data_IF_720815001103
#
_entry.id   IF_720815001103
#
_cell.length_a   1.000
_cell.length_b   1.000
_cell.length_c   1.000
_cell.angle_alpha   90.00
_cell.angle_beta   90.00
_cell.angle_gamma   90.00
#
_symmetry.space_group_name_H-M   'P 1'
#
loop_
_entity.id
_entity.type
_entity.pdbx_description
1 polymer ?
#
# COMPACT_ATOMS: atom_id res chain seq x y z
N UNK A 1 12.96 54.44 17.72
CA UNK A 1 13.88 53.64 16.56
C UNK A 1 12.96 52.21 16.81
N UNK A 2 12.54 51.71 15.72
CA UNK A 2 11.48 50.16 15.64
C UNK A 2 12.92 49.57 15.14
N UNK A 3 13.96 48.83 16.19
CA UNK A 3 14.72 47.57 16.10
C UNK A 3 13.63 46.36 15.57
N UNK A 4 13.98 46.45 14.08
CA UNK A 4 13.74 44.77 13.71
C UNK A 4 14.24 44.14 14.27
N UNK A 5 13.56 42.72 14.94
CA UNK A 5 14.04 41.66 15.60
C UNK A 5 14.86 40.78 14.33
N UNK A 6 16.04 40.77 14.33
CA UNK A 6 17.13 40.05 13.18
C UNK A 6 15.93 38.34 13.67
N UNK A 7 15.38 37.99 12.74
CA UNK A 7 14.61 36.72 12.25
C UNK A 7 15.71 35.83 12.36
N UNK A 8 16.56 34.79 12.94
CA UNK A 8 17.69 33.98 12.99
C UNK A 8 16.86 32.72 11.66
N UNK A 9 17.83 32.60 10.54
CA UNK A 9 17.06 31.74 9.25
C UNK A 9 16.68 30.34 10.00
N UNK A 10 15.55 30.18 10.14
CA UNK A 10 15.51 28.86 10.62
C UNK A 10 15.66 27.45 9.70
N UNK A 11 15.15 27.93 8.19
CA UNK A 11 15.55 26.50 7.18
C UNK A 11 16.85 27.17 6.16
N UNK A 12 17.53 25.96 5.54
CA UNK A 12 18.53 25.58 4.58
C UNK A 12 18.29 25.07 3.49
N UNK A 13 19.20 25.45 2.42
CA UNK A 13 18.81 25.31 1.12
C UNK A 13 19.24 23.50 1.47
N UNK A 14 18.95 22.59 0.61
CA UNK A 14 19.47 21.37 0.18
C UNK A 14 21.04 21.42 -0.07
N UNK A 15 21.28 22.09 -1.07
CA UNK A 15 23.08 22.63 -1.05
C UNK A 15 23.84 23.02 0.06
N UNK A 16 23.07 23.87 0.49
CA UNK A 16 24.18 24.45 1.79
C UNK A 16 23.97 22.80 2.78
N UNK A 17 22.67 22.64 2.99
CA UNK A 17 22.46 21.21 4.25
C UNK A 17 24.04 20.41 3.48
N UNK A 18 23.77 19.69 2.27
CA UNK A 18 25.04 19.47 1.86
C UNK A 18 26.45 19.91 2.22
N UNK A 19 26.93 21.16 1.83
CA UNK A 19 27.88 21.28 2.34
C UNK A 19 28.31 21.00 3.65
N UNK A 20 27.16 21.37 4.73
CA UNK A 20 27.91 21.35 6.37
C UNK A 20 27.98 20.15 6.57
N UNK A 21 26.82 19.05 6.23
CA UNK A 21 27.11 17.63 6.16
C UNK A 21 27.83 16.92 5.84
N UNK A 22 29.00 17.57 4.99
CA UNK A 22 30.18 17.14 3.87
C UNK A 22 29.66 15.58 3.40
N UNK A 23 28.36 15.91 2.71
CA UNK A 23 27.69 14.76 2.21
C UNK A 23 27.58 14.89 0.56
N UNK A 24 27.65 13.64 0.32
CA UNK A 24 27.17 13.82 -1.82
C UNK A 24 25.03 14.34 -1.58
N UNK A 25 24.48 14.85 -2.64
CA UNK A 25 23.34 14.89 -2.86
C UNK A 25 22.59 13.88 -3.25
N UNK A 26 22.97 12.43 -3.38
CA UNK A 26 22.66 11.27 -2.85
C UNK A 26 22.75 10.64 -1.47
N UNK A 27 23.79 10.67 -1.04
CA UNK A 27 23.70 10.31 0.26
C UNK A 27 22.91 11.15 1.26
N UNK A 28 22.73 12.62 1.14
CA UNK A 28 21.44 13.50 1.90
C UNK A 28 20.00 12.59 1.74
N UNK A 29 19.92 13.14 0.29
CA UNK A 29 18.35 12.24 0.05
C UNK A 29 18.20 10.55 0.62
N UNK A 30 19.46 10.31 1.03
CA UNK A 30 19.46 8.65 1.48
C UNK A 30 19.22 8.75 3.01
N UNK A 31 20.07 9.95 3.83
CA UNK A 31 19.62 10.64 4.57
C UNK A 31 17.80 11.24 5.01
N UNK A 32 17.56 11.94 4.71
CA UNK A 32 16.13 12.05 4.32
C UNK A 32 15.12 11.16 4.21
N UNK A 33 15.16 10.23 3.38
CA UNK A 33 14.52 8.83 3.16
C UNK A 33 14.26 8.46 4.90
N UNK A 34 15.52 7.73 5.10
CA UNK A 34 15.73 7.02 6.42
C UNK A 34 14.91 7.70 7.74
N UNK A 35 15.39 8.72 7.42
CA UNK A 35 14.56 9.54 8.97
C UNK A 35 13.49 10.65 8.58
N UNK A 36 12.78 10.29 7.98
CA UNK A 36 11.50 10.72 7.40
C UNK A 36 11.24 12.46 7.45
N UNK A 37 12.32 12.73 6.65
CA UNK A 37 12.26 14.41 6.89
C UNK A 37 11.87 14.85 5.60
N UNK A 38 11.01 15.67 5.60
CA UNK A 38 10.56 16.33 4.35
C UNK A 38 11.19 17.53 3.82
N UNK A 39 11.23 18.00 2.66
CA UNK A 39 11.14 19.48 2.40
C UNK A 39 10.29 20.77 2.74
N UNK A 40 10.18 21.71 3.33
CA UNK A 40 9.24 22.73 3.49
C UNK A 40 9.39 23.55 2.76
N UNK A 41 7.81 23.97 2.39
CA UNK A 41 7.81 25.08 1.27
C UNK A 41 7.66 26.36 2.55
N UNK A 42 8.56 27.47 2.41
CA UNK A 42 8.61 28.41 3.30
C UNK A 42 8.09 29.69 2.80
N UNK A 43 7.03 29.97 3.18
CA UNK A 43 6.12 31.18 2.08
C UNK A 43 7.43 32.79 2.25
N UNK A 44 7.94 32.75 3.28
CA UNK A 44 8.62 34.06 3.83
C UNK A 44 10.12 34.17 3.77
N UNK A 45 10.68 34.79 2.49
CA UNK A 45 12.30 35.16 1.73
C UNK A 45 12.56 35.32 3.11
N UNK A 46 12.27 35.96 4.03
CA UNK A 46 13.09 35.89 5.18
C UNK A 46 13.70 35.15 6.36
N UNK A 47 13.29 34.00 6.18
CA UNK A 47 13.17 33.52 7.02
C UNK A 47 14.39 31.68 5.91
N UNK A 48 14.41 32.21 4.69
CA UNK A 48 15.17 31.65 3.77
C UNK A 48 16.73 32.02 3.53
N UNK A 49 17.84 30.85 3.35
CA UNK A 49 19.01 31.05 3.01
C UNK A 49 19.37 30.85 2.06
N UNK A 50 18.42 31.48 1.17
CA UNK A 50 18.45 30.86 -0.48
C UNK A 50 16.99 30.51 -1.19
N UNK A 51 17.13 31.09 -2.57
CA UNK A 51 16.16 31.37 -3.08
C UNK A 51 15.08 29.84 -3.78
N UNK A 52 15.76 28.37 -3.86
CA UNK A 52 15.69 27.56 -3.85
C UNK A 52 13.93 26.70 -3.22
N UNK A 53 13.38 26.18 -4.19
CA UNK A 53 12.06 25.44 -3.86
C UNK A 53 12.28 24.36 -2.75
N UNK A 54 13.71 23.64 -2.70
CA UNK A 54 13.29 22.57 -1.80
C UNK A 54 14.27 23.15 -0.07
N UNK A 55 13.73 23.47 0.87
CA UNK A 55 14.20 23.70 1.93
C UNK A 55 13.82 22.67 2.90
N UNK A 56 15.31 22.71 4.20
CA UNK A 56 14.83 22.02 5.11
C UNK A 56 15.10 22.79 6.73
N UNK A 57 14.30 22.58 7.48
CA UNK A 57 14.48 23.24 8.72
C UNK A 57 15.68 23.16 9.78
N UNK A 58 16.27 23.83 10.30
CA UNK A 58 17.81 23.34 11.05
C UNK A 58 17.73 22.84 11.66
N UNK A 59 16.46 22.52 12.87
CA UNK A 59 16.22 21.03 13.59
C UNK A 59 16.73 20.14 12.73
N UNK A 60 16.06 19.49 11.84
CA UNK A 60 16.07 18.23 10.94
C UNK A 60 17.26 18.20 10.99
N UNK A 61 17.97 19.16 9.89
CA UNK A 61 19.95 18.88 9.90
C UNK A 61 20.37 18.97 10.90
N UNK A 62 20.16 19.26 11.96
CA UNK A 62 20.72 19.00 13.50
C UNK A 62 20.53 17.08 13.83
N UNK A 63 19.44 16.69 13.67
CA UNK A 63 18.28 15.47 13.94
C UNK A 63 19.15 14.90 12.59
N UNK A 64 19.46 14.91 11.44
CA UNK A 64 20.28 14.49 11.03
C UNK A 64 22.02 14.17 11.11
N UNK A 65 22.75 15.36 11.59
CA UNK A 65 23.79 15.74 12.02
C UNK A 65 24.53 14.42 13.30
N UNK A 66 23.49 14.12 14.34
CA UNK A 66 23.46 13.39 15.41
C UNK A 66 23.03 12.12 15.21
N UNK A 67 22.26 11.90 14.30
CA UNK A 67 21.49 10.44 14.09
C UNK A 67 22.94 8.97 13.55
N UNK A 68 22.86 8.76 14.20
CA UNK A 68 23.76 7.07 14.06
C UNK A 68 24.21 6.56 12.35
N UNK A 69 22.67 7.28 11.03
CA UNK A 69 23.40 7.26 10.41
C UNK A 69 23.95 7.64 9.93
N UNK A 70 23.98 8.57 10.09
CA UNK A 70 25.24 9.82 9.74
C UNK A 70 26.37 9.51 10.19
N UNK A 71 26.39 9.38 11.11
CA UNK A 71 28.02 8.92 11.42
C UNK A 71 28.37 7.48 11.03
N UNK A 72 27.69 6.33 10.43
CA UNK A 72 27.61 5.35 9.31
C UNK A 72 28.22 5.36 8.03
N UNK A 73 27.62 6.46 7.42
CA UNK A 73 28.17 7.28 5.98
C UNK A 73 29.22 7.93 6.07
N UNK A 74 29.38 8.66 6.84
CA UNK A 74 30.93 9.23 7.20
C UNK A 74 32.19 8.27 7.90
N UNK A 75 31.80 7.03 8.08
CA UNK A 75 32.37 6.20 8.75
C UNK A 75 33.00 4.81 7.36
N UNK A 76 31.84 5.35 6.58
CA UNK A 76 31.95 4.57 5.20
C UNK A 76 32.76 5.12 4.11
N UNK A 77 32.36 6.97 4.09
CA UNK A 77 33.34 7.86 3.47
C UNK A 77 34.54 7.26 3.44
N UNK A 78 34.78 7.33 4.84
CA UNK A 78 36.58 7.22 5.35
C UNK A 78 37.21 5.86 4.76
N UNK A 79 36.41 4.85 4.68
CA UNK A 79 36.77 3.81 3.99
C UNK A 79 36.98 4.02 2.68
N UNK A 80 36.12 4.42 2.05
CA UNK A 80 36.11 5.18 0.20
C UNK A 80 37.62 5.28 0.60
N UNK A 81 37.37 6.41 1.15
CA UNK A 81 39.24 7.02 1.01
C UNK A 81 40.69 6.25 1.00
N UNK A 82 40.34 5.58 2.51
CA UNK A 82 41.43 4.77 2.31
C UNK A 82 41.76 3.66 1.44
N UNK A 83 40.54 2.93 0.68
CA UNK A 83 40.27 1.49 -0.40
C UNK A 83 41.04 2.53 -1.38
N UNK A 84 41.05 3.85 -1.52
CA UNK A 84 41.50 4.58 -3.11
C UNK A 84 42.89 4.85 -2.90
N UNK A 85 43.59 4.87 -1.36
CA UNK A 85 44.98 4.58 -0.78
C UNK A 85 45.80 3.65 -0.89
N UNK A 86 44.79 2.43 -0.71
CA UNK A 86 45.27 1.24 -0.45
C UNK A 86 45.43 0.53 -2.17
N UNK A 87 44.45 1.17 -3.11
CA UNK A 87 44.57 0.91 -4.45
C UNK A 87 45.61 1.23 -5.29
N UNK A 88 46.11 2.70 -4.67
CA UNK A 88 47.39 3.64 -5.39
C UNK A 88 48.64 2.63 -4.67
N UNK A 89 49.06 2.21 -4.05
CA UNK A 89 49.66 1.41 -3.33
C UNK A 89 50.02 -0.23 -3.86
N UNK A 90 48.99 -0.23 -4.77
CA UNK A 90 49.14 -1.66 -5.15
C UNK A 90 48.75 -2.92 -4.13
N UNK A 91 48.19 -2.20 -3.42
CA UNK A 91 47.16 -3.28 -2.39
C UNK A 91 46.10 -3.81 -2.49
N UNK A 92 45.81 -4.09 -3.60
CA UNK A 92 43.98 -4.38 -3.98
C UNK A 92 43.58 -5.82 -3.12
N UNK A 93 44.68 -6.69 -2.79
CA UNK A 93 44.25 -7.62 -1.44
C UNK A 93 43.48 -6.91 -0.27
N UNK A 94 44.50 -5.85 0.24
CA UNK A 94 43.82 -4.94 1.13
C UNK A 94 42.11 -4.35 0.97
N UNK A 95 42.12 -3.77 0.03
CA UNK A 95 41.18 -2.73 -0.33
C UNK A 95 39.90 -3.34 -0.54
N UNK A 96 39.97 -4.66 -1.43
CA UNK A 96 38.80 -5.53 -1.30
C UNK A 96 38.08 -6.20 0.10
N UNK A 97 38.95 -6.76 0.68
CA UNK A 97 38.80 -6.61 1.78
C UNK A 97 37.96 -5.99 2.85
N UNK A 98 37.56 -4.54 2.32
CA UNK A 98 37.42 -3.69 3.47
C UNK A 98 35.88 -3.35 2.71
N UNK A 99 35.20 -3.75 3.63
CA UNK A 99 33.72 -3.72 3.22
C UNK A 99 32.94 -2.78 4.13
N UNK A 100 31.82 -1.98 3.57
CA UNK A 100 31.24 -1.29 3.86
C UNK A 100 30.57 -1.62 4.95
N UNK A 101 29.96 -0.47 6.01
CA UNK A 101 29.20 -0.86 7.53
C UNK A 101 27.60 -0.42 6.76
N UNK A 102 26.81 -1.62 6.96
CA UNK A 102 25.53 -1.64 6.93
C UNK A 102 24.81 -0.87 7.37
N UNK A 103 23.72 -0.09 7.51
CA UNK A 103 22.93 0.36 8.10
C UNK A 103 22.14 -0.17 8.82
N UNK A 104 21.88 0.53 10.38
CA UNK A 104 21.13 -0.84 11.14
C UNK A 104 19.72 -0.36 11.52
N UNK A 105 19.08 -1.11 9.97
CA UNK A 105 17.42 -0.30 9.43
C UNK A 105 16.51 -0.93 10.62
N UNK A 106 16.87 -1.98 11.84
CA UNK A 106 16.11 -1.90 12.24
C UNK A 106 16.08 -0.91 13.35
N UNK A 107 16.86 -0.36 14.26
CA UNK A 107 16.58 0.76 14.85
C UNK A 107 16.11 2.09 14.26
N UNK A 108 16.64 2.33 12.71
CA UNK A 108 15.89 3.09 12.23
C UNK A 108 14.36 2.91 11.84
N UNK A 109 13.67 1.72 11.67
CA UNK A 109 12.09 1.41 11.53
C UNK A 109 11.66 1.24 12.93
N UNK A 110 12.29 0.68 13.73
CA UNK A 110 11.83 1.04 15.54
C UNK A 110 11.65 2.19 15.93
N UNK A 111 12.57 3.30 15.47
CA UNK A 111 12.50 4.57 15.32
C UNK A 111 11.00 5.32 14.87
N UNK A 112 11.18 5.30 13.78
CA UNK A 112 9.61 4.94 13.04
C UNK A 112 8.60 5.31 13.45
N UNK A 113 8.91 3.80 13.82
CA UNK A 113 7.47 3.55 14.42
C UNK A 113 6.78 3.20 15.92
N UNK A 114 5.75 3.62 16.45
CA UNK A 114 6.07 3.55 17.55
C UNK A 114 5.36 2.36 18.27
N UNK A 115 4.54 1.98 17.98
CA UNK A 115 3.38 0.48 18.35
C UNK A 115 3.80 -0.02 16.42
N UNK A 116 3.41 -1.61 16.64
CA UNK A 116 3.18 -2.00 15.70
C UNK A 116 1.98 -2.01 15.00
N UNK A 117 0.84 -1.33 15.55
CA UNK A 117 -0.63 -1.25 14.70
C UNK A 117 0.18 0.15 13.54
N UNK A 118 1.02 1.17 14.47
CA UNK A 118 1.87 1.84 13.04
C UNK A 118 2.24 1.72 12.07
N UNK A 119 3.29 0.20 12.33
CA UNK A 119 4.21 -0.12 11.63
C UNK A 119 3.13 -1.01 10.49
N UNK A 120 1.85 -1.60 10.68
CA UNK A 120 0.77 -2.23 9.84
C UNK A 120 0.26 -0.99 9.08
N UNK A 121 -0.02 -0.11 9.82
CA UNK A 121 -0.77 1.08 9.06
C UNK A 121 -0.19 1.70 7.81
N UNK A 122 1.46 1.87 7.67
CA UNK A 122 2.43 2.21 6.84
C UNK A 122 2.71 1.06 5.90
N UNK A 123 2.18 -0.72 6.55
CA UNK A 123 2.43 -1.38 5.41
C UNK A 123 1.66 -1.29 3.67
N UNK A 124 0.86 -0.75 3.82
CA UNK A 124 0.31 -0.96 2.78
C UNK A 124 1.00 0.18 1.29
N UNK A 125 2.35 1.11 1.81
CA UNK A 125 2.78 1.72 0.96
C UNK A 125 4.21 1.11 0.89
N UNK A 126 4.57 0.14 1.77
CA UNK A 126 6.32 -0.64 1.67
C UNK A 126 5.54 -1.84 0.91
N UNK A 127 4.43 -2.81 0.48
CA UNK A 127 4.08 -3.46 0.17
C UNK A 127 3.85 -2.65 -1.38
N UNK A 128 3.57 -2.09 -2.02
CA UNK A 128 3.51 -1.46 -2.80
C UNK A 128 4.67 -1.21 -3.50
N UNK A 129 5.50 -0.17 -2.77
CA UNK A 129 6.85 -0.35 -3.09
C UNK A 129 7.68 -1.69 -3.38
N UNK A 130 7.50 -2.59 -2.72
CA UNK A 130 8.26 -3.80 -3.09
C UNK A 130 7.28 -4.43 -4.42
N UNK A 131 6.30 -4.72 -4.50
CA UNK A 131 5.80 -4.80 -5.17
C UNK A 131 5.85 -4.22 -6.99
N UNK A 132 6.06 -2.90 -6.80
CA UNK A 132 6.67 -2.20 -7.72
C UNK A 132 8.65 -2.92 -8.12
N UNK A 133 8.82 -2.65 -7.23
CA UNK A 133 10.39 -2.77 -7.67
C UNK A 133 10.72 -4.79 -8.08
N UNK A 134 9.55 -5.72 -7.44
CA UNK A 134 9.58 -6.86 -7.79
C UNK A 134 9.25 -6.35 -9.61
N UNK A 135 7.91 -6.03 -9.87
CA UNK A 135 7.83 -5.83 -11.32
C UNK A 135 8.68 -5.49 -12.05
N UNK A 136 9.86 -4.42 -11.94
CA UNK A 136 10.87 -3.99 -12.80
C UNK A 136 11.97 -4.82 -12.50
N UNK A 137 12.07 -5.52 -11.57
CA UNK A 137 13.56 -6.32 -10.73
C UNK A 137 14.27 -6.82 -11.64
N UNK A 138 13.02 -7.85 -13.30
CA UNK A 138 14.07 -8.41 -14.16
C UNK A 138 14.36 -7.96 -15.36
N UNK A 139 14.13 -6.41 -14.78
CA UNK A 139 15.53 -5.31 -15.81
C UNK A 139 16.13 -4.22 -15.20
N UNK A 140 16.19 -5.04 -14.01
CA UNK A 140 16.93 -4.46 -13.20
C UNK A 140 18.51 -5.00 -12.94
N UNK A 141 19.57 -4.94 -13.34
CA UNK A 141 20.52 -5.83 -13.08
C UNK A 141 20.95 -6.12 -11.16
N UNK A 142 20.24 -7.01 -10.57
CA UNK A 142 20.49 -7.50 -8.97
C UNK A 142 21.83 -8.18 -8.67
N UNK A 143 22.86 -7.42 -8.30
CA UNK A 143 24.14 -7.79 -7.54
C UNK A 143 24.26 -8.35 -6.82
N UNK A 144 23.33 -7.80 -5.49
CA UNK A 144 22.76 -8.06 -4.52
C UNK A 144 22.09 -9.19 -3.98
N UNK A 145 20.94 -10.26 -4.77
CA UNK A 145 19.85 -10.62 -4.73
C UNK A 145 18.91 -10.12 -3.70
N UNK A 146 18.56 -8.87 -3.84
CA UNK A 146 17.75 -7.76 -2.96
C UNK A 146 16.22 -8.51 -3.49
N UNK A 147 16.45 -8.93 -4.70
CA UNK A 147 15.08 -9.04 -5.52
C UNK A 147 14.62 -10.86 -5.03
N UNK A 148 15.56 -11.43 -4.65
CA UNK A 148 14.95 -12.87 -4.13
C UNK A 148 15.19 -12.74 -2.89
N UNK A 149 15.47 -11.73 -1.89
CA UNK A 149 15.41 -11.60 -0.44
C UNK A 149 13.27 -10.74 -0.40
N UNK A 150 13.51 -10.08 -1.39
CA UNK A 150 11.85 -9.23 -1.25
C UNK A 150 10.77 -10.31 -2.04
N UNK A 151 10.86 -11.03 -3.18
CA UNK A 151 10.18 -11.98 -3.41
C UNK A 151 9.86 -13.00 -2.08
N UNK A 152 10.78 -13.78 -1.10
CA UNK A 152 10.79 -14.54 -0.90
C UNK A 152 9.87 -13.79 0.58
N UNK A 153 10.14 -12.53 1.10
CA UNK A 153 9.70 -12.33 2.35
C UNK A 153 7.77 -11.54 1.75
N UNK A 154 7.90 -11.56 0.14
CA UNK A 154 6.74 -10.98 -0.09
C UNK A 154 5.79 -11.98 -0.22
N UNK A 155 6.01 -13.63 -0.68
CA UNK A 155 5.80 -14.85 -0.72
C UNK A 155 5.16 -15.58 0.88
N UNK A 156 5.95 -15.05 1.92
CA UNK A 156 5.75 -15.25 3.18
C UNK A 156 4.25 -14.63 4.01
N UNK A 157 4.31 -13.25 3.35
CA UNK A 157 3.25 -12.32 3.64
C UNK A 157 1.71 -12.68 3.11
N UNK A 158 2.42 -13.37 1.51
CA UNK A 158 0.99 -13.85 1.05
C UNK A 158 0.55 -14.82 1.62
N UNK A 159 1.30 -15.69 2.01
CA UNK A 159 1.13 -17.12 2.84
C UNK A 159 -0.04 -16.90 4.09
N UNK A 160 0.64 -15.62 4.70
CA UNK A 160 -0.22 -14.90 6.35
C UNK A 160 -1.39 -14.08 5.40
N UNK A 161 -1.62 -13.93 4.67
CA UNK A 161 -2.93 -13.40 4.15
C UNK A 161 -3.85 -14.41 3.83
N UNK A 162 -3.36 -15.49 2.93
CA UNK A 162 -4.59 -16.90 2.57
C UNK A 162 -5.07 -17.59 4.01
N UNK A 163 -3.85 -17.90 4.93
CA UNK A 163 -3.92 -18.28 6.32
C UNK A 163 -5.01 -17.73 6.99
N UNK A 164 -4.89 -16.62 7.00
CA UNK A 164 -5.86 -15.66 7.80
C UNK A 164 -7.01 -14.71 7.03
N UNK A 165 -7.08 -15.27 6.19
CA UNK A 165 -8.13 -14.67 4.77
C UNK A 165 -8.62 -13.46 4.42
N UNK A 166 -7.22 -12.64 4.92
CA UNK A 166 -7.42 -10.78 5.38
C UNK A 166 -7.81 -10.05 4.14
N UNK A 167 -8.06 -10.65 3.32
CA UNK A 167 -8.63 -9.85 1.78
C UNK A 167 -9.90 -9.54 2.19
N UNK A 168 -10.25 -8.12 2.43
CA UNK A 168 -11.43 -7.20 2.23
C UNK A 168 -12.10 -7.21 1.16
N UNK A 169 -11.29 -6.23 -0.38
CA UNK A 169 -11.71 -6.38 -1.59
C UNK A 169 -10.60 -6.15 -2.69
N UNK A 170 -11.02 -6.33 -3.57
CA UNK A 170 -9.58 -5.86 -4.51
C UNK A 170 -10.71 -5.45 -5.82
N UNK A 171 -10.22 -4.68 -6.78
CA UNK A 171 -10.19 -3.87 -7.73
C UNK A 171 -9.22 -3.96 -8.61
N UNK A 172 -9.31 -4.46 -9.84
CA UNK A 172 -8.27 -4.47 -11.14
C UNK A 172 -8.46 -3.44 -11.87
N UNK A 173 -7.74 -2.37 -12.37
CA UNK A 173 -7.35 -1.70 -13.48
C UNK A 173 -6.42 -2.08 -14.48
N UNK A 174 -6.85 -1.01 -15.54
CA UNK A 174 -5.62 -0.83 -16.27
C UNK A 174 -4.10 -0.73 -16.30
N UNK A 175 -3.72 -0.22 -15.35
CA UNK A 175 -2.38 -0.25 -14.73
C UNK A 175 -1.68 -1.15 -13.80
N UNK A 176 -3.33 -2.22 -12.85
CA UNK A 176 -3.03 -2.91 -12.24
C UNK A 176 -3.75 -3.49 -10.83
N UNK A 177 -3.96 -4.21 -10.10
CA UNK A 177 -4.53 -4.44 -9.06
C UNK A 177 -4.80 -3.90 -7.78
N UNK A 178 -5.36 -2.97 -7.37
CA UNK A 178 -5.34 -2.55 -5.88
C UNK A 178 -6.55 -3.50 -4.91
N UNK A 179 -5.34 -4.14 -3.90
CA UNK A 179 -6.39 -5.08 -2.89
C UNK A 179 -6.07 -4.14 -1.41
N UNK A 180 -7.07 -4.25 -0.89
CA UNK A 180 -7.64 -3.70 0.38
C UNK A 180 -7.39 -4.94 1.57
N UNK A 181 -6.74 -5.32 2.32
CA UNK A 181 -6.43 -6.09 3.39
C UNK A 181 -7.33 -5.17 5.07
N UNK A 182 -8.05 -6.26 5.76
CA UNK A 182 -8.28 -5.84 7.16
C UNK A 182 -7.06 -6.52 7.80
N UNK A 183 -5.97 -5.99 8.53
CA UNK A 183 -5.69 -6.43 9.52
C UNK A 183 -5.90 -6.10 11.28
N UNK A 184 -6.85 -6.66 11.59
CA UNK A 184 -7.42 -6.67 13.03
C UNK A 184 -8.69 -4.81 12.59
N UNK A 185 -8.05 -4.58 13.53
CA UNK A 185 -8.83 -3.17 13.72
C UNK A 185 -8.12 -1.91 11.96
N UNK A 186 -6.91 -2.68 11.40
CA UNK A 186 -6.35 -1.67 10.87
C UNK A 186 -6.86 -1.99 8.89
N UNK A 187 -7.17 -1.01 8.57
CA UNK A 187 -7.28 -1.62 6.87
C UNK A 187 -6.46 -0.81 6.03
N UNK A 188 -5.68 -1.72 5.20
CA UNK A 188 -4.76 -1.31 4.45
C UNK A 188 -4.99 -1.55 3.06
N UNK A 189 -4.92 -0.59 2.47
CA UNK A 189 -5.11 -0.38 0.62
C UNK A 189 -3.09 -0.80 0.15
N UNK A 190 -3.09 -1.36 -1.08
CA UNK A 190 -2.25 -1.57 -1.47
C UNK A 190 -2.17 -1.74 -3.24
N UNK A 191 -1.12 -1.56 -4.00
CA UNK A 191 -0.75 -1.30 -5.51
C UNK A 191 -0.24 -2.62 -5.81
N UNK A 192 -0.48 -3.69 -6.90
CA UNK A 192 0.31 -4.33 -7.62
C UNK A 192 0.32 -3.94 -9.03
N UNK A 193 1.25 -3.96 -9.81
CA UNK A 193 1.43 -3.41 -11.42
C UNK A 193 1.72 -4.61 -11.39
N UNK A 194 0.77 -4.86 -13.41
CA UNK A 194 0.68 -5.97 -13.88
C UNK A 194 0.97 -5.38 -15.08
N UNK A 195 0.84 -4.37 -15.42
CA UNK A 195 0.87 -3.99 -16.79
C UNK A 195 2.30 -3.41 -16.88
N UNK A 196 3.13 -3.32 -18.15
CA UNK A 196 4.54 -2.61 -18.02
C UNK A 196 4.27 -1.56 -19.32
N UNK A 197 2.88 -0.47 -19.30
CA UNK A 197 3.59 0.58 -19.44
C UNK A 197 3.75 1.35 -18.73
N UNK A 198 4.48 1.49 -17.74
CA UNK A 198 5.19 2.25 -17.18
C UNK A 198 7.00 2.66 -17.81
N UNK A 199 6.83 3.62 -19.04
CA UNK A 199 8.05 3.69 -19.11
C UNK A 199 8.79 4.68 -17.77
N UNK A 200 10.06 4.85 -18.11
CA UNK A 200 10.96 5.69 -17.30
C UNK A 200 11.23 5.66 -15.71
N UNK A 201 11.17 4.65 -14.97
CA UNK A 201 11.84 4.67 -13.81
C UNK A 201 13.14 3.83 -13.69
N UNK A 202 14.28 4.57 -13.34
CA UNK A 202 15.43 4.46 -13.25
C UNK A 202 15.71 3.59 -11.44
N UNK A 203 16.40 2.92 -11.62
CA UNK A 203 17.05 1.98 -10.45
C UNK A 203 17.33 2.82 -9.94
N UNK A 204 18.06 4.21 -9.64
CA UNK A 204 19.04 4.82 -8.41
C UNK A 204 17.87 5.81 -7.87
N UNK A 205 16.74 5.84 -8.12
CA UNK A 205 15.41 6.46 -7.79
C UNK A 205 14.68 5.74 -6.19
N UNK A 206 15.03 4.29 -6.96
CA UNK A 206 14.34 3.43 -5.77
C UNK A 206 15.54 2.35 -4.95
N UNK A 207 16.90 2.61 -5.27
CA UNK A 207 17.26 1.79 -4.24
C UNK A 207 17.73 2.38 -2.82
N UNK A 208 17.40 3.66 -2.27
CA UNK A 208 17.90 4.04 -0.77
C UNK A 208 16.06 3.41 -0.17
N UNK A 209 15.44 3.69 -0.94
CA UNK A 209 13.51 3.54 -0.49
C UNK A 209 13.64 1.60 -0.32
N UNK A 210 14.28 0.96 -1.09
CA UNK A 210 13.96 -1.05 -1.37
C UNK A 210 14.45 -1.48 -0.01
N UNK A 211 15.81 -0.88 0.57
CA UNK A 211 16.31 -1.54 2.28
C UNK A 211 15.26 -1.40 3.11
N UNK A 212 15.08 -0.22 3.12
CA UNK A 212 14.16 0.58 4.46
C UNK A 212 13.11 -0.49 4.46
N UNK A 213 12.57 -0.65 2.80
CA UNK A 213 10.59 -1.41 3.29
C UNK A 213 10.73 -2.55 3.02
N UNK A 214 12.05 -3.15 2.67
CA UNK A 214 12.18 -4.33 3.16
C UNK A 214 12.69 -5.25 4.14
N UNK A 215 13.35 -4.39 5.18
CA UNK A 215 13.46 -4.77 6.46
C UNK A 215 12.15 -4.23 7.23
N UNK A 216 11.17 -3.16 6.71
CA UNK A 216 10.18 -2.99 7.49
C UNK A 216 9.47 -4.30 7.25
N UNK A 217 8.99 -4.74 6.10
CA UNK A 217 8.05 -5.84 6.42
C UNK A 217 8.72 -7.63 6.49
N UNK A 218 9.69 -7.28 6.33
CA UNK A 218 10.94 -8.50 7.44
C UNK A 218 10.41 -8.05 8.89
N UNK A 219 10.65 -7.12 9.55
CA UNK A 219 10.08 -6.89 11.17
C UNK A 219 8.76 -7.15 11.45
N UNK A 220 7.95 -6.66 10.40
CA UNK A 220 6.40 -6.98 10.32
C UNK A 220 5.68 -8.24 10.38
N UNK A 221 6.62 -9.12 9.14
CA UNK A 221 6.28 -10.90 9.19
C UNK A 221 6.96 -11.59 10.51
N UNK A 222 8.03 -11.08 10.95
CA UNK A 222 8.37 -11.13 11.96
C UNK A 222 8.05 -11.54 13.31
N UNK A 223 7.36 -10.48 13.37
CA UNK A 223 5.94 -9.98 14.34
C UNK A 223 4.53 -10.77 13.83
N UNK A 224 4.29 -11.08 12.67
CA UNK A 224 2.98 -11.73 12.55
C UNK A 224 3.14 -12.98 12.71
N UNK A 225 4.71 -13.99 12.90
CA UNK A 225 3.98 -15.03 13.15
C UNK A 225 3.13 -15.69 14.79
N UNK A 226 3.06 -14.49 15.45
CA UNK A 226 3.20 -14.50 16.96
C UNK A 226 1.58 -14.11 17.74
N UNK A 227 1.30 -13.20 15.96
CA UNK A 227 -0.49 -12.45 16.47
C UNK A 227 -1.16 -13.16 16.48
N UNK A 228 -2.44 -13.34 17.33
CA UNK A 228 -3.50 -14.01 17.69
C UNK A 228 -4.40 -12.82 16.52
N UNK A 229 -4.99 -13.51 15.72
CA UNK A 229 -5.99 -12.41 14.69
C UNK A 229 -7.39 -12.68 15.20
N UNK A 230 -7.86 -11.88 16.13
CA UNK A 230 -9.11 -12.00 15.98
C UNK A 230 -9.77 -11.14 14.84
N UNK A 231 -10.69 -12.15 14.10
CA UNK A 231 -11.54 -11.94 13.05
C UNK A 231 -12.63 -11.45 14.44
N UNK A 232 -13.02 -10.08 14.02
CA UNK A 232 -13.47 -9.33 14.57
C UNK A 232 -14.94 -9.07 13.89
N UNK A 233 -16.22 -9.65 14.49
CA UNK A 233 -17.81 -9.68 13.60
C UNK A 233 -17.97 -8.12 13.24
N UNK A 234 -18.18 -7.98 12.11
CA UNK A 234 -19.56 -6.76 11.65
C UNK A 234 -20.25 -6.36 12.36
N UNK A 235 -19.95 -5.64 13.27
CA UNK A 235 -21.51 -4.79 14.07
C UNK A 235 -21.78 -3.70 12.71
N UNK A 236 -23.06 -4.10 12.27
CA UNK A 236 -23.75 -3.35 11.78
C UNK A 236 -24.41 -2.25 12.69
N UNK A 237 -23.59 -1.14 12.13
CA UNK A 237 -24.34 0.14 13.34
C UNK A 237 -25.39 0.72 12.29
N UNK A 238 -26.55 0.07 12.88
CA UNK A 238 -28.14 0.68 12.74
C UNK A 238 -27.89 2.12 13.49
N UNK A 239 -27.65 2.91 12.89
CA UNK A 239 -28.04 4.70 13.79
C UNK A 239 -29.20 4.49 13.51
N UNK A 240 -29.88 4.20 14.88
CA UNK A 240 -31.80 4.92 14.66
C UNK A 240 -31.66 6.31 14.54
N UNK A 241 -32.34 6.88 14.30
CA UNK A 241 -32.63 8.31 14.05
C UNK A 241 -33.30 8.60 14.81
N UNK A 242 -33.00 8.96 16.39
CA UNK A 242 -33.83 9.68 17.17
C UNK A 242 -33.70 10.91 16.80
N UNK A 243 -34.94 11.76 16.50
CA UNK A 243 -35.17 13.04 16.10
C UNK A 243 -35.54 13.73 17.81
N UNK A 244 -34.31 14.39 18.32
CA UNK A 244 -35.26 15.67 19.55
C UNK A 244 -35.56 16.65 18.85
N UNK A 245 -36.88 17.03 18.19
CA UNK A 245 -37.51 18.10 18.24
C UNK A 245 -38.22 18.69 19.43
N UNK A 246 -38.11 20.14 20.11
CA UNK A 246 -38.29 20.74 21.23
C UNK A 246 -39.62 20.76 21.16
N UNK A 247 -39.96 20.07 22.42
CA UNK A 247 -41.63 20.25 22.92
C UNK A 247 -42.23 21.85 22.73
N UNK A 248 -43.21 21.82 22.25
CA UNK A 248 -44.28 23.00 23.19
C UNK A 248 -45.62 22.85 22.74
N UNK A 249 -46.57 22.20 23.58
CA UNK A 249 -47.84 22.33 23.84
C UNK A 249 -48.67 22.09 22.90
N UNK A 250 -49.88 21.26 22.99
CA UNK A 250 -51.29 22.05 23.35
C UNK A 250 -51.73 20.12 23.08
N UNK A 251 -53.28 20.35 23.97
CA UNK A 251 -53.95 19.25 23.98
C UNK A 251 -55.27 19.49 22.93
N UNK A 252 -55.79 17.81 22.51
CA UNK A 252 -56.84 17.34 22.69
C UNK A 252 -57.30 16.08 21.70
N UNK A 253 -58.11 15.44 22.42
CA UNK A 253 -58.88 14.35 21.39
C UNK A 253 -58.93 13.60 20.83
N UNK A 254 -59.53 12.09 20.43
CA UNK A 254 -60.48 11.72 19.56
C UNK A 254 -59.27 10.82 18.74
N UNK A 255 -60.11 9.33 19.01
CA UNK A 255 -60.39 8.30 18.22
C UNK A 255 -60.54 8.58 16.72
N UNK A 256 -59.64 7.31 16.01
CA UNK A 256 -60.70 6.40 15.34
C UNK A 256 -59.88 5.45 14.80
N UNK A 257 -59.67 3.74 14.99
CA UNK A 257 -59.85 2.83 14.06
C UNK A 257 -59.33 3.04 12.18
N UNK A 258 -58.78 2.07 11.88
CA UNK A 258 -58.75 1.37 11.31
C UNK A 258 -57.55 0.28 10.72
N UNK A 259 -57.75 -1.26 11.19
CA UNK A 259 -57.48 -2.47 10.78
C UNK A 259 -56.75 -2.58 9.22
N UNK A 260 -56.12 -3.23 8.46
CA UNK A 260 -55.90 -4.02 7.45
C UNK A 260 -54.53 -4.89 8.36
N UNK A 261 -54.91 -5.96 8.68
CA UNK A 261 -54.28 -7.31 8.06
C UNK A 261 -54.48 -8.25 6.93
N UNK A 262 -52.90 -9.18 6.50
CA UNK A 262 -52.62 -9.90 5.96
C UNK A 262 -51.90 -9.98 4.67
N UNK A 263 -50.71 -10.71 4.49
CA UNK A 263 -50.44 -12.18 5.35
C UNK A 263 -49.08 -12.25 4.79
N UNK A 264 -48.15 -12.96 4.95
CA UNK A 264 -47.19 -13.51 4.69
C UNK A 264 -45.57 -12.77 4.18
N UNK A 265 -44.56 -12.93 4.28
CA UNK A 265 -43.72 -14.15 4.42
C UNK A 265 -42.71 -14.23 5.90
N UNK A 266 -42.25 -14.83 6.39
CA UNK A 266 -41.43 -15.08 7.23
C UNK A 266 -40.48 -15.90 6.59
N UNK A 267 -39.35 -15.06 6.17
CA UNK A 267 -38.34 -16.38 6.13
C UNK A 267 -36.95 -15.62 6.35
N UNK A 268 -36.34 -16.07 7.47
CA UNK A 268 -35.05 -15.97 8.23
C UNK A 268 -34.02 -15.88 7.67
N UNK A 269 -33.10 -14.14 7.40
CA UNK A 269 -31.85 -14.41 8.03
C UNK A 269 -30.61 -14.14 8.54
N UNK A 270 -30.54 -15.07 9.66
CA UNK A 270 -29.32 -15.16 10.54
C UNK A 270 -28.48 -15.59 9.40
N UNK A 271 -28.00 -13.94 9.19
CA UNK A 271 -26.54 -13.50 9.02
C UNK A 271 -25.59 -13.99 9.72
N UNK A 272 -25.51 -15.49 9.13
CA UNK A 272 -23.93 -16.08 9.87
C UNK A 272 -22.84 -15.49 9.72
N UNK A 273 -21.83 -14.44 10.73
CA UNK A 273 -20.83 -14.77 10.95
C UNK A 273 -19.46 -15.69 10.36
N UNK A 274 -18.68 -15.40 9.18
CA UNK A 274 -18.04 -16.81 8.93
C UNK A 274 -16.84 -16.43 8.46
N UNK A 275 -15.77 -17.05 8.14
CA UNK A 275 -14.72 -16.89 7.53
C UNK A 275 -15.05 -16.86 6.15
N UNK A 276 -14.49 -16.14 4.88
CA UNK A 276 -15.01 -16.49 3.67
C UNK A 276 -14.38 -18.00 3.29
N UNK A 277 -16.26 -18.45 2.93
CA UNK A 277 -15.48 -19.64 2.33
C UNK A 277 -16.24 -19.87 1.33
N UNK A 278 -16.10 -18.79 0.47
CA UNK A 278 -18.09 -18.73 -0.41
C UNK A 278 -17.34 -19.52 -1.88
N UNK A 279 -16.00 -20.24 -1.89
CA UNK A 279 -15.91 -21.22 -2.44
C UNK A 279 -15.22 -22.66 -2.24
N UNK A 280 -15.92 -22.88 -0.99
CA UNK A 280 -15.33 -23.98 -0.35
C UNK A 280 -16.20 -25.18 -1.07
N UNK A 281 -15.75 -26.46 -1.15
CA UNK A 281 -15.79 -27.31 -2.12
C UNK A 281 -15.69 -27.00 -3.79
N UNK A 282 -15.32 -26.03 -4.26
CA UNK A 282 -15.23 -25.80 -5.70
C UNK A 282 -13.74 -26.11 -5.82
N UNK A 283 -13.56 -26.82 -7.36
CA UNK A 283 -12.28 -26.89 -7.66
C UNK A 283 -12.18 -25.91 -8.73
N UNK A 284 -10.93 -25.07 -8.85
CA UNK A 284 -11.04 -23.89 -10.25
C UNK A 284 -9.31 -24.50 -10.22
N UNK A 285 -9.66 -24.33 -11.80
CA UNK A 285 -8.45 -24.04 -12.47
C UNK A 285 -8.23 -22.53 -13.31
N UNK A 286 -7.25 -22.05 -12.77
CA UNK A 286 -6.70 -20.91 -13.23
C UNK A 286 -5.68 -20.80 -14.51
N UNK A 287 -6.52 -20.44 -15.91
CA UNK A 287 -5.61 -20.13 -16.85
C UNK A 287 -5.24 -19.38 -17.03
N UNK A 288 -4.05 -19.32 -18.22
CA UNK A 288 -2.63 -18.12 -18.49
C UNK A 288 -3.51 -16.99 -18.61
N UNK A 289 -3.85 -15.95 -17.27
CA UNK A 289 -4.01 -14.87 -17.27
C UNK A 289 -2.93 -13.33 -16.42
N UNK A 290 -2.99 -12.44 -17.07
CA UNK A 290 -1.94 -11.60 -16.06
C UNK A 290 -2.41 -11.35 -14.63
N UNK A 291 -3.85 -11.88 -14.57
CA UNK A 291 -4.02 -12.26 -12.78
C UNK A 291 -3.87 -13.14 -12.15
N UNK A 292 -3.55 -14.12 -13.30
CA UNK A 292 -3.37 -15.06 -12.37
C UNK A 292 -2.62 -15.76 -10.99
N UNK A 293 -2.06 -15.37 -10.38
CA UNK A 293 -1.50 -15.35 -8.95
C UNK A 293 -2.18 -14.66 -8.02
N UNK A 294 -3.01 -13.74 -8.43
CA UNK A 294 -3.75 -13.17 -7.52
C UNK A 294 -5.12 -13.95 -7.59
N UNK A 295 -5.99 -14.44 -8.79
CA UNK A 295 -6.64 -14.90 -8.43
C UNK A 295 -6.74 -16.29 -7.69
N UNK A 296 -5.33 -16.95 -7.62
CA UNK A 296 -5.06 -18.64 -7.08
C UNK A 296 -5.52 -17.74 -5.63
N UNK A 297 -4.40 -16.73 -5.24
CA UNK A 297 -4.38 -16.39 -3.70
C UNK A 297 -6.00 -15.87 -3.28
N UNK A 298 -6.92 -15.45 -4.33
CA UNK A 298 -8.40 -14.75 -3.89
C UNK A 298 -8.70 -16.27 -3.51
N UNK A 299 -8.94 -17.28 -4.66
CA UNK A 299 -9.43 -18.32 -4.31
C UNK A 299 -8.96 -19.52 -3.51
N UNK A 300 -7.61 -19.19 -2.90
CA UNK A 300 -7.05 -19.58 -1.99
C UNK A 300 -7.78 -19.43 -0.32
N UNK A 301 -7.81 -17.84 -0.29
CA UNK A 301 -8.62 -17.02 0.72
C UNK A 301 -10.28 -17.26 0.56
N UNK A 302 -10.53 -17.98 -0.27
CA UNK A 302 -11.87 -17.97 -0.43
C UNK A 302 -12.29 -19.83 0.09
N UNK A 303 -11.11 -20.17 0.10
CA UNK A 303 -11.74 -22.11 0.49
C UNK A 303 -11.66 -22.97 -0.38
N UNK A 304 -11.12 -22.19 -1.78
CA UNK A 304 -11.06 -22.88 -3.10
C UNK A 304 -9.95 -24.16 -3.03
N UNK A 305 -10.40 -25.28 -3.65
CA UNK A 305 -9.58 -26.00 -4.54
C UNK A 305 -9.02 -25.86 -5.54
N UNK A 306 -7.42 -25.76 -5.70
CA UNK A 306 -6.82 -25.43 -7.01
C UNK A 306 -6.02 -26.60 -7.90
N UNK A 307 -6.85 -27.05 -8.92
CA UNK A 307 -6.99 -28.50 -9.64
C UNK A 307 -7.06 -28.13 -10.69
N UNK A 308 -6.16 -29.20 -11.83
CA UNK A 308 -6.74 -29.07 -13.42
C UNK A 308 -7.46 -29.88 -13.61
N UNK A 309 -8.67 -30.83 -12.62
CA UNK A 309 -9.73 -31.43 -12.89
C UNK A 309 -10.31 -30.51 -11.91
N UNK A 310 -11.33 -29.49 -12.24
CA UNK A 310 -11.96 -28.44 -12.28
C UNK A 310 -13.38 -28.47 -12.44
N UNK A 311 -14.08 -27.86 -11.68
CA UNK A 311 -15.89 -27.51 -11.76
C UNK A 311 -15.58 -26.28 -12.76
N UNK A 312 -14.91 -25.21 -12.45
CA UNK A 312 -14.42 -24.01 -12.93
C UNK A 312 -12.96 -23.65 -13.46
N UNK A 313 -13.12 -22.95 -15.14
CA UNK A 313 -11.72 -22.82 -15.70
C UNK A 313 -12.08 -21.73 -16.02
N UNK A 314 -11.70 -20.68 -15.29
CA UNK A 314 -11.14 -18.95 -15.16
C UNK A 314 -9.70 -18.50 -16.42
N UNK A 315 -10.78 -17.84 -17.35
CA UNK A 315 -10.22 -17.66 -18.78
C UNK A 315 -9.99 -16.25 -19.17
N UNK A 316 -9.29 -15.71 -19.53
CA UNK A 316 -9.65 -14.12 -20.58
C UNK A 316 -9.61 -14.40 -22.31
N UNK A 317 -9.17 -16.01 -22.35
CA UNK A 317 -8.83 -16.38 -24.05
C UNK A 317 -9.97 -17.79 -24.63
N UNK A 318 -9.29 -18.06 -25.64
CA UNK A 318 -9.79 -18.59 -26.80
C UNK A 318 -9.75 -20.26 -26.26
N UNK A 319 -10.56 -20.74 -25.39
CA UNK A 319 -10.84 -21.99 -25.47
C UNK A 319 -10.44 -23.01 -26.66
N UNK A 320 -9.76 -24.16 -26.95
CA UNK A 320 -9.30 -24.58 -27.95
C UNK A 320 -10.14 -25.75 -28.03
N UNK A 321 -10.09 -26.66 -27.01
CA UNK A 321 -11.64 -27.74 -26.69
C UNK A 321 -11.88 -27.28 -25.42
N UNK A 322 -13.83 -27.35 -25.35
CA UNK A 322 -14.62 -27.19 -24.58
C UNK A 322 -14.83 -28.70 -23.92
N UNK A 323 -14.59 -28.92 -22.86
CA UNK A 323 -15.35 -30.11 -21.91
C UNK A 323 -16.52 -29.65 -21.09
N UNK A 324 -17.42 -30.15 -22.08
CA UNK A 324 -19.48 -30.42 -21.07
C UNK A 324 -19.52 -29.80 -19.68
N UNK A 325 -18.74 -30.57 -18.80
CA UNK A 325 -18.85 -31.00 -17.41
C UNK A 325 -18.08 -29.73 -17.00
N UNK A 326 -17.21 -28.43 -17.65
CA UNK A 326 -16.47 -27.46 -16.87
C UNK A 326 -17.21 -26.42 -17.48
N UNK A 327 -17.05 -25.31 -16.63
CA UNK A 327 -17.92 -24.15 -16.81
C UNK A 327 -16.41 -23.23 -17.19
N UNK A 328 -16.66 -22.79 -18.34
CA UNK A 328 -15.60 -21.77 -18.52
C UNK A 328 -15.68 -20.24 -18.24
N UNK A 329 -15.20 -19.81 -17.43
CA UNK A 329 -15.81 -18.21 -16.83
C UNK A 329 -14.50 -17.17 -16.56
N UNK A 330 -15.35 -16.03 -17.21
CA UNK A 330 -13.93 -14.43 -17.12
C UNK A 330 -13.73 -14.30 -15.57
N UNK A 331 -12.74 -13.98 -15.36
CA UNK A 331 -11.53 -13.63 -14.45
C UNK A 331 -12.51 -12.62 -13.10
N UNK A 332 -13.89 -12.07 -14.00
CA UNK A 332 -14.84 -10.77 -13.32
C UNK A 332 -15.53 -11.82 -12.61
N UNK A 333 -15.46 -13.47 -12.88
CA UNK A 333 -16.68 -14.07 -11.90
C UNK A 333 -15.95 -14.14 -10.60
N UNK A 334 -14.47 -14.84 -10.66
CA UNK A 334 -14.14 -14.98 -9.25
C UNK A 334 -13.70 -13.47 -8.21
N UNK A 335 -13.54 -12.33 -9.00
CA UNK A 335 -13.35 -11.15 -7.56
C UNK A 335 -14.85 -10.59 -7.92
N UNK A 336 -15.76 -11.00 -8.39
CA UNK A 336 -17.55 -10.01 -8.56
C UNK A 336 -17.78 -10.66 -6.76
N UNK A 337 -17.48 -11.93 -7.17
CA UNK A 337 -18.16 -13.34 -6.52
C UNK A 337 -17.61 -12.91 -4.93
N UNK A 338 -16.30 -12.89 -4.85
CA UNK A 338 -15.41 -12.45 -3.64
C UNK A 338 -15.29 -10.74 -2.78
N UNK A 339 -16.11 -9.92 -3.67
CA UNK A 339 -16.06 -8.66 -3.53
C UNK A 339 -17.61 -8.57 -3.01
N UNK A 340 -18.50 -9.61 -3.38
CA UNK A 340 -19.76 -9.92 -3.00
C UNK A 340 -20.33 -10.18 -2.25
N UNK A 341 -18.87 -11.37 -1.38
CA UNK A 341 -19.64 -12.13 -0.37
C UNK A 341 -20.54 -13.86 -0.92
N UNK A 342 -20.48 -13.78 -2.21
CA UNK A 342 -21.49 -14.48 -2.81
C UNK A 342 -21.26 -14.77 -3.91
N UNK A 343 -21.21 -16.34 -4.73
CA UNK A 343 -21.30 -16.96 -5.57
C UNK A 343 -22.44 -16.61 -6.32
N UNK A 344 -21.71 -15.56 -7.49
CA UNK A 344 -22.46 -15.15 -8.63
C UNK A 344 -23.02 -16.56 -9.61
N UNK A 345 -24.31 -16.25 -10.40
CA UNK A 345 -24.79 -17.14 -11.44
C UNK A 345 -23.55 -16.94 -12.70
N UNK A 346 -22.63 -18.29 -12.85
CA UNK A 346 -21.75 -18.68 -13.84
C UNK A 346 -22.33 -18.31 -14.96
N UNK A 347 -23.21 -18.04 -15.61
CA UNK A 347 -24.02 -17.89 -16.59
C UNK A 347 -23.84 -16.57 -17.59
N UNK A 348 -24.05 -15.59 -16.41
CA UNK A 348 -23.57 -14.28 -16.72
C UNK A 348 -21.93 -14.11 -17.14
N UNK A 349 -21.24 -14.86 -16.58
CA UNK A 349 -19.52 -14.68 -16.64
C UNK A 349 -19.20 -15.67 -17.44
N UNK A 350 -20.12 -16.14 -18.15
CA UNK A 350 -19.21 -17.68 -19.36
C UNK A 350 -18.37 -16.65 -20.73
N UNK A 351 -17.39 -17.44 -20.78
CA UNK A 351 -16.82 -17.20 -22.04
C UNK A 351 -17.34 -16.99 -23.30
N UNK A 352 -17.01 -15.92 -23.85
CA UNK A 352 -17.71 -15.71 -25.41
C UNK A 352 -18.95 -14.84 -24.72
N UNK A 353 -19.45 -14.36 -23.68
CA UNK A 353 -20.33 -13.77 -23.48
C UNK A 353 -19.59 -12.14 -23.45
N UNK A 354 -20.32 -11.11 -23.49
CA UNK A 354 -19.70 -9.41 -23.01
C UNK A 354 -19.48 -9.67 -21.88
N UNK A 355 -17.41 -9.13 -21.25
CA UNK A 355 -17.77 -9.42 -19.78
C UNK A 355 -18.27 -8.32 -18.92
N UNK A 356 -18.52 -8.92 -17.75
CA UNK A 356 -19.16 -8.18 -16.70
C UNK A 356 -17.84 -7.30 -16.43
N UNK A 357 -18.21 -6.12 -16.53
CA UNK A 357 -17.39 -5.39 -15.66
C UNK A 357 -17.26 -5.55 -14.12
N UNK A 358 -15.65 -4.94 -13.55
CA UNK A 358 -15.40 -5.09 -12.49
C UNK A 358 -16.32 -3.79 -11.68
N UNK A 359 -17.08 -3.82 -10.01
CA UNK A 359 -17.45 -3.63 -9.29
C UNK A 359 -16.40 -3.02 -8.29
N UNK A 360 -16.34 -1.23 -8.62
CA UNK A 360 -15.47 -0.70 -7.14
C UNK A 360 -16.10 -0.89 -5.98
N UNK A 361 -15.15 -1.69 -5.37
CA UNK A 361 -15.76 -2.53 -3.91
C UNK A 361 -15.42 -1.22 -2.51
N UNK A 362 -14.56 -0.10 -2.98
CA UNK A 362 -14.12 0.78 -2.22
C UNK A 362 -14.79 2.12 -1.36
N UNK A 363 -16.62 1.81 -1.38
CA UNK A 363 -17.51 2.93 -1.49
C UNK A 363 -17.03 3.77 0.37
N UNK A 364 -15.99 3.41 0.68
CA UNK A 364 -15.52 4.46 1.78
C UNK A 364 -13.90 4.68 1.96
N UNK A 365 -13.46 4.46 0.35
CA UNK A 365 -11.58 5.06 0.66
C UNK A 365 -11.95 6.71 0.04
N UNK A 366 -13.32 6.72 -0.05
CA UNK A 366 -13.91 8.52 -0.17
C UNK A 366 -13.97 8.92 0.99
N UNK A 367 -13.30 8.24 1.92
CA UNK A 367 -12.90 8.48 3.25
C UNK A 367 -12.15 9.78 2.58
N UNK A 368 -12.56 11.03 2.75
CA UNK A 368 -11.86 12.46 2.19
C UNK A 368 -10.74 12.05 3.10
N UNK A 369 -9.62 11.92 2.61
CA UNK A 369 -8.42 12.15 2.71
C UNK A 369 -8.09 13.24 3.45
N UNK A 370 -7.68 12.87 4.57
CA UNK A 370 -7.62 13.93 5.94
C UNK A 370 -7.25 15.08 5.87
N UNK A 371 -8.25 15.92 5.49
CA UNK A 371 -8.36 17.71 4.86
C UNK A 371 -6.82 17.77 5.74
N UNK A 372 -6.59 17.52 7.01
CA UNK A 372 -4.92 17.37 7.39
C UNK A 372 -3.88 17.05 6.99
N UNK A 373 -4.02 15.54 5.87
CA UNK A 373 -3.19 15.17 5.35
C UNK A 373 -2.66 15.41 4.09
N UNK A 374 -3.41 16.41 3.21
CA UNK A 374 -3.41 16.91 1.87
C UNK A 374 -3.27 18.74 2.76
N UNK A 375 -3.59 18.81 3.81
CA UNK A 375 -3.06 20.76 3.87
C UNK A 375 -1.85 20.51 4.62
N UNK A 376 -0.95 19.19 4.78
CA UNK A 376 0.14 18.98 4.99
C UNK A 376 1.14 18.78 3.96
N UNK A 377 0.50 18.98 2.72
CA UNK A 377 1.56 18.67 1.89
C UNK A 377 1.02 20.24 0.83
N UNK A 378 2.89 20.51 0.83
CA UNK A 378 2.87 21.66 -0.95
C UNK A 378 1.83 22.37 -0.93
N UNK A 379 1.69 23.55 -1.13
CA UNK A 379 0.64 24.01 -2.25
C UNK A 379 0.81 23.21 -3.51
N UNK A 380 2.09 22.89 -4.51
CA UNK A 380 2.40 22.28 -5.80
C UNK A 380 2.02 20.82 -5.78
N UNK A 381 2.44 20.10 -4.75
CA UNK A 381 2.14 18.58 -4.11
C UNK A 381 0.73 18.12 -4.23
N UNK A 382 -0.15 19.28 -3.10
CA UNK A 382 -1.71 19.87 -3.01
C UNK A 382 -2.22 19.90 -4.64
N UNK A 383 -1.56 20.64 -5.59
CA UNK A 383 -2.04 20.43 -6.94
C UNK A 383 -1.55 19.31 -7.86
N UNK A 384 -0.53 18.70 -7.71
CA UNK A 384 -0.46 17.61 -8.43
C UNK A 384 -1.23 16.59 -7.89
N UNK A 385 -1.54 16.36 -6.51
CA UNK A 385 -2.14 15.41 -6.07
C UNK A 385 -3.29 15.26 -6.46
N UNK A 386 -4.13 16.60 -6.45
CA UNK A 386 -5.45 17.09 -6.44
C UNK A 386 -5.64 16.76 -8.21
N UNK A 387 -4.62 17.48 -9.12
CA UNK A 387 -4.75 16.60 -10.47
C UNK A 387 -4.78 15.43 -10.44
N UNK A 388 -3.78 15.10 -9.82
CA UNK A 388 -3.61 13.72 -9.93
C UNK A 388 -5.05 12.48 -9.72
N UNK A 389 -5.36 12.90 -8.81
CA UNK A 389 -7.18 12.79 -8.24
C UNK A 389 -7.81 12.76 -9.39
N UNK A 390 -8.16 14.23 -9.49
CA UNK A 390 -8.97 14.46 -10.54
C UNK A 390 -8.37 13.81 -11.92
N UNK A 391 -7.53 13.60 -12.04
CA UNK A 391 -7.41 12.63 -13.21
C UNK A 391 -7.96 11.04 -13.14
N UNK A 392 -7.51 10.63 -11.82
CA UNK A 392 -7.86 9.00 -11.47
C UNK A 392 -9.37 9.41 -11.88
N UNK A 393 -10.22 10.55 -10.95
CA UNK A 393 -11.66 10.82 -11.23
C UNK A 393 -12.06 10.73 -12.29
N UNK A 394 -11.65 11.33 -13.45
CA UNK A 394 -11.99 11.67 -14.99
C UNK A 394 -11.67 9.89 -15.77
N UNK A 395 -10.76 9.50 -14.99
CA UNK A 395 -10.37 8.02 -16.06
C UNK A 395 -11.23 6.99 -15.34
N UNK A 396 -11.79 7.03 -14.52
CA UNK A 396 -12.69 6.20 -13.92
C UNK A 396 -14.56 6.37 -14.11
N UNK A 397 -14.64 7.50 -14.97
CA UNK A 397 -15.74 7.26 -15.82
C UNK A 397 -15.63 7.22 -17.09
N UNK A 398 -16.47 5.94 -17.51
CA UNK A 398 -16.02 5.75 -19.37
C UNK A 398 -16.00 6.86 -19.98
N UNK A 399 -15.11 6.50 -21.03
CA UNK A 399 -15.06 6.98 -22.06
C UNK A 399 -13.93 5.66 -22.55
#
# INVERSE_FOLDING_TARGET
>A
MGGRLKIQKTHISMQKACEELKVTKEQFKELIIHLNIHAESVRSIYKLSCSDANTYSLKDVNKIYNSKLYATIQKNNQRELEKKTWRRRNRNDIADKMRNLDYDYVNIISSKYRSFSDAVADLGETLTFLYVYQFFSSRINDEEGISEIIRAELAKFEKFMIDNTLIKSVYPTKKGLHVLLRINVVEILFFVPLNSNFTDIKRNDFLPYIKLYMYHLMMVNCRMKNVKIDTAKDVVDEREYENEDNGRENAKETKKDSTYNHDHVKNDGKESSNAINIFQNLKIFIGETVLAHWLEILCLCAGAEISEECDYYVTEGKISYLNGSVAYVYPSFIINSYNRRVILDKDEYLVGKEPVGYHYPFESHDKKYDKDFIDTLSKTKRKNVSEYLESIQRNTYFS
#
